data_IF_871702896641
#
_entry.id   IF_871702896641
#
_cell.length_a   1.000
_cell.length_b   1.000
_cell.length_c   1.000
_cell.angle_alpha   90.00
_cell.angle_beta   90.00
_cell.angle_gamma   90.00
#
_symmetry.space_group_name_H-M   'P 1'
#
loop_
_entity.id
_entity.type
_entity.pdbx_description
1 polymer ?
#
# COMPACT_ATOMS: atom_id res chain seq x y z
N UNK A 1 -3.65 8.88 -0.32
CA UNK A 1 -4.08 8.75 0.76
C UNK A 1 -3.17 9.12 2.10
N UNK A 2 -2.47 8.56 2.11
CA UNK A 2 -1.29 8.29 2.98
C UNK A 2 -0.36 9.53 2.90
N UNK A 3 -0.28 10.45 1.81
CA UNK A 3 0.41 11.49 1.72
C UNK A 3 -0.09 12.84 2.23
N UNK A 4 -1.08 12.80 2.66
CA UNK A 4 -2.31 13.96 3.31
C UNK A 4 -1.98 13.78 4.85
N UNK A 5 -1.56 12.29 5.49
CA UNK A 5 -1.71 12.24 7.15
C UNK A 5 -0.50 12.01 7.39
N UNK A 6 0.51 11.71 6.76
CA UNK A 6 1.81 10.75 7.21
C UNK A 6 3.44 11.71 6.68
N UNK A 7 3.03 12.70 6.22
CA UNK A 7 4.09 13.53 5.52
C UNK A 7 4.52 14.57 6.73
N UNK A 8 5.06 13.95 7.99
CA UNK A 8 6.31 14.94 9.24
C UNK A 8 7.79 14.97 8.69
N UNK A 9 7.88 14.23 7.74
CA UNK A 9 9.16 13.77 6.89
C UNK A 9 10.28 15.32 6.51
N UNK A 10 9.58 16.83 6.57
CA UNK A 10 10.36 17.75 5.80
C UNK A 10 10.70 18.25 6.57
N UNK A 11 12.01 17.86 7.86
CA UNK A 11 12.80 18.23 8.56
C UNK A 11 14.07 18.71 7.64
N UNK A 12 14.18 18.06 6.34
CA UNK A 12 15.63 18.78 5.62
C UNK A 12 15.12 19.88 4.56
N UNK A 13 14.51 20.11 4.68
CA UNK A 13 14.06 21.33 3.45
C UNK A 13 13.78 22.71 3.78
N UNK A 14 14.40 23.13 4.93
CA UNK A 14 14.58 24.24 5.01
C UNK A 14 16.07 25.09 4.18
N UNK A 15 15.29 25.39 3.36
CA UNK A 15 16.18 26.23 2.33
C UNK A 15 15.33 26.38 1.13
N UNK A 16 14.22 27.68 1.13
CA UNK A 16 13.71 28.06 -0.19
C UNK A 16 12.08 27.98 -0.14
N UNK A 17 11.34 28.17 0.92
CA UNK A 17 9.69 27.96 0.52
C UNK A 17 9.28 28.94 -0.58
N UNK A 18 8.45 27.74 -1.48
CA UNK A 18 8.03 28.39 -2.84
C UNK A 18 6.32 28.90 -2.66
N UNK A 19 5.84 30.05 -3.03
CA UNK A 19 4.11 30.23 -2.67
C UNK A 19 3.27 28.77 -2.85
N UNK A 20 4.32 28.17 -3.64
CA UNK A 20 3.33 27.02 -4.29
C UNK A 20 3.59 25.34 -2.83
N UNK A 21 4.95 25.75 -2.58
CA UNK A 21 4.71 24.88 -1.11
C UNK A 21 3.66 25.23 0.08
N UNK A 22 3.67 26.66 0.25
CA UNK A 22 3.06 27.47 1.28
C UNK A 22 1.41 26.97 0.78
N UNK A 23 0.76 26.90 -0.55
CA UNK A 23 -0.23 26.59 -0.92
C UNK A 23 -0.80 25.42 -0.31
N UNK A 24 0.01 23.82 -1.03
CA UNK A 24 0.11 22.59 -0.55
C UNK A 24 0.03 21.89 0.82
N UNK A 25 0.54 23.09 1.57
CA UNK A 25 0.60 22.66 3.07
C UNK A 25 -0.27 23.09 3.87
N UNK A 26 -1.25 24.46 3.23
CA UNK A 26 -2.55 24.96 3.22
C UNK A 26 -3.46 24.43 3.30
N UNK A 27 -4.01 23.24 2.05
CA UNK A 27 -4.35 22.33 1.74
C UNK A 27 -4.83 20.83 2.49
N UNK A 28 -3.72 20.32 2.78
CA UNK A 28 -3.19 19.57 3.65
C UNK A 28 -3.54 19.52 4.75
N UNK A 29 -3.92 20.63 5.91
CA UNK A 29 -4.00 21.00 6.67
C UNK A 29 -5.65 21.07 7.26
N UNK A 30 -6.26 21.30 5.81
CA UNK A 30 -7.46 21.44 5.91
C UNK A 30 -8.37 20.61 5.61
N UNK A 31 -7.90 19.24 4.63
CA UNK A 31 -7.91 18.35 4.70
C UNK A 31 -7.88 17.07 5.67
N UNK A 32 -6.75 17.58 6.75
CA UNK A 32 -6.94 16.95 8.03
C UNK A 32 -7.84 17.16 8.51
N UNK A 33 -8.19 18.91 8.70
CA UNK A 33 -9.46 19.00 9.34
C UNK A 33 -10.87 18.39 9.26
N UNK A 34 -11.03 17.99 7.66
CA UNK A 34 -11.93 17.80 7.33
C UNK A 34 -12.21 16.46 7.64
N UNK A 35 -10.95 15.73 7.60
CA UNK A 35 -11.11 14.02 7.96
C UNK A 35 -11.16 13.78 9.40
N UNK A 36 -10.98 15.20 10.55
CA UNK A 36 -10.91 15.05 11.79
C UNK A 36 -12.48 15.41 12.27
N UNK A 37 -12.65 16.34 11.13
CA UNK A 37 -14.46 16.44 11.79
C UNK A 37 -15.16 14.48 10.97
N UNK A 38 -15.19 14.43 10.09
CA UNK A 38 -16.08 13.44 9.61
C UNK A 38 -15.70 11.94 10.27
N UNK A 39 -14.02 11.56 10.66
CA UNK A 39 -14.08 10.87 11.19
C UNK A 39 -12.81 10.97 13.22
N UNK A 40 -13.60 11.81 13.60
CA UNK A 40 -13.21 11.72 15.19
C UNK A 40 -12.70 11.22 15.83
N UNK A 41 -12.82 9.31 15.71
CA UNK A 41 -12.43 8.91 16.76
C UNK A 41 -11.55 7.86 15.92
N UNK A 42 -11.30 8.05 14.54
CA UNK A 42 -10.53 7.48 13.74
C UNK A 42 -8.86 8.31 14.24
N UNK A 43 -9.49 9.60 14.09
CA UNK A 43 -8.31 10.74 14.02
C UNK A 43 -7.87 10.27 15.61
N UNK A 44 -8.75 10.38 16.54
CA UNK A 44 -7.72 10.38 18.43
C UNK A 44 -7.10 9.39 17.83
N UNK A 45 -7.22 7.79 17.29
CA UNK A 45 -6.59 6.73 17.16
C UNK A 45 -5.25 6.81 16.81
N UNK A 46 -5.35 7.59 15.07
CA UNK A 46 -4.34 7.36 14.92
C UNK A 46 -2.96 8.81 15.62
N UNK A 47 -3.71 10.01 16.01
CA UNK A 47 -2.91 10.95 16.92
C UNK A 47 -2.38 9.67 18.06
N UNK A 48 -2.91 9.44 18.79
CA UNK A 48 -2.20 8.49 19.81
C UNK A 48 -1.51 7.79 19.58
N UNK A 49 -1.53 6.78 18.24
CA UNK A 49 -0.98 5.97 17.72
C UNK A 49 0.76 6.60 17.42
N UNK A 50 0.42 8.28 16.92
CA UNK A 50 1.52 8.85 16.17
C UNK A 50 1.97 10.08 17.42
N UNK A 51 2.18 9.16 18.98
CA UNK A 51 2.40 10.60 20.23
C UNK A 51 3.97 10.33 20.25
N UNK A 52 4.91 9.17 20.25
CA UNK A 52 6.24 9.05 20.15
C UNK A 52 6.73 9.43 19.25
N UNK A 53 6.22 8.55 18.09
CA UNK A 53 7.00 8.50 16.96
C UNK A 53 5.53 8.60 15.77
N UNK A 54 6.05 9.67 15.32
CA UNK A 54 5.34 10.09 14.00
C UNK A 54 5.04 8.52 12.98
N UNK A 55 6.10 8.13 12.98
CA UNK A 55 6.19 6.76 11.63
C UNK A 55 5.56 5.81 12.28
N UNK A 56 5.11 5.16 13.30
CA UNK A 56 4.72 4.26 13.83
C UNK A 56 3.87 3.92 13.41
N UNK A 57 2.33 4.48 13.23
CA UNK A 57 1.20 4.38 12.17
C UNK A 57 1.37 3.71 10.72
N UNK A 58 2.70 4.18 10.31
CA UNK A 58 2.86 3.97 8.82
C UNK A 58 3.56 3.02 8.66
N UNK A 59 4.44 2.62 9.70
CA UNK A 59 5.57 1.34 9.80
C UNK A 59 3.98 0.53 10.13
N UNK A 60 3.09 0.25 11.08
CA UNK A 60 2.37 -0.78 11.48
C UNK A 60 1.49 -1.04 10.19
N UNK A 61 0.68 -0.19 9.11
CA UNK A 61 0.19 -0.19 8.81
C UNK A 61 0.28 -0.68 7.61
N UNK A 62 2.06 -0.69 6.85
CA UNK A 62 3.05 -1.56 6.15
C UNK A 62 3.02 -3.02 6.59
N UNK A 63 3.23 -3.19 8.38
CA UNK A 63 3.66 -4.61 8.50
C UNK A 63 2.43 -5.08 8.58
N UNK A 64 1.16 -4.48 8.93
CA UNK A 64 -0.58 -5.36 8.42
C UNK A 64 -0.54 -5.70 7.04
N UNK A 65 -0.03 -5.47 6.11
CA UNK A 65 -0.35 -4.92 4.50
C UNK A 65 0.51 -5.87 4.04
N UNK A 66 1.89 -6.13 4.73
CA UNK A 66 2.57 -7.19 4.57
C UNK A 66 2.39 -8.52 5.07
N UNK A 67 1.71 -8.56 6.21
CA UNK A 67 1.25 -9.93 6.78
C UNK A 67 0.35 -10.39 6.19
N UNK A 68 -0.99 -9.73 5.86
CA UNK A 68 -2.24 -10.01 4.94
C UNK A 68 -1.32 -10.83 3.94
N UNK A 69 -0.55 -10.02 2.78
CA UNK A 69 0.02 -10.68 1.44
C UNK A 69 0.81 -11.81 1.75
N UNK A 70 1.61 -11.65 2.16
CA UNK A 70 2.90 -12.40 2.26
C UNK A 70 2.96 -14.05 2.59
N UNK A 71 2.04 -13.81 4.12
CA UNK A 71 1.97 -14.63 4.95
C UNK A 71 0.87 -15.09 5.04
N UNK A 72 -0.01 -14.67 4.76
CA UNK A 72 -1.70 -15.61 4.74
C UNK A 72 -2.09 -15.79 3.71
N UNK A 73 -1.76 -14.44 2.70
CA UNK A 73 -2.18 -14.66 1.07
C UNK A 73 -1.25 -16.20 0.43
N UNK A 74 0.01 -15.76 0.46
CA UNK A 74 1.03 -16.37 -0.37
C UNK A 74 1.66 -17.75 0.65
N UNK A 75 1.21 -18.20 1.64
CA UNK A 75 1.42 -18.61 2.60
C UNK A 75 0.16 -20.05 2.21
N UNK A 76 -0.70 -19.42 2.37
CA UNK A 76 -2.37 -20.57 1.96
C UNK A 76 -2.26 -20.74 0.34
N UNK A 77 -1.38 -19.84 -0.54
CA UNK A 77 -1.20 -20.44 -2.19
C UNK A 77 0.03 -21.52 -2.21
N UNK A 78 1.08 -21.44 -1.73
CA UNK A 78 2.26 -22.34 -1.57
C UNK A 78 1.75 -23.34 -0.86
N UNK A 79 0.89 -23.37 0.01
CA UNK A 79 0.66 -24.65 0.67
C UNK A 79 -0.62 -25.61 -0.05
N UNK A 80 -1.13 -25.25 -0.54
CA UNK A 80 -2.20 -25.57 -1.54
C UNK A 80 -1.81 -25.81 -2.95
N UNK A 81 -1.44 -24.91 -3.29
CA UNK A 81 -0.45 -24.73 -5.12
C UNK A 81 1.31 -24.69 -5.12
N UNK A 82 1.86 -25.85 -4.49
CA UNK A 82 3.56 -25.95 -4.24
C UNK A 82 3.69 -25.63 -5.49
N UNK A 83 3.32 -25.88 -6.61
CA UNK A 83 4.00 -25.71 -8.30
C UNK A 83 3.99 -24.38 -8.63
N UNK A 84 3.03 -23.66 -8.32
CA UNK A 84 2.67 -22.64 -8.88
C UNK A 84 3.81 -21.44 -8.52
N UNK A 85 4.27 -20.90 -9.96
CA UNK A 85 5.09 -19.75 -9.24
C UNK A 85 4.07 -18.73 -8.93
N UNK A 86 4.45 -17.41 -7.78
CA UNK A 86 4.21 -16.72 -7.50
C UNK A 86 5.43 -15.81 -6.97
N UNK A 87 5.02 -14.34 -7.26
CA UNK A 87 6.12 -13.30 -7.13
C UNK A 87 5.51 -12.23 -6.86
N UNK A 88 6.25 -11.34 -5.87
CA UNK A 88 5.22 -10.21 -4.83
C UNK A 88 6.22 -8.84 -5.55
N UNK A 89 5.60 -7.82 -5.54
CA UNK A 89 6.30 -6.83 -5.72
C UNK A 89 5.40 -5.35 -4.60
N UNK A 90 5.33 -5.30 -3.67
CA UNK A 90 4.78 -4.42 -2.83
C UNK A 90 3.52 -5.48 -2.49
N UNK A 91 2.43 -4.71 -3.08
CA UNK A 91 1.11 -5.12 -2.94
C UNK A 91 1.00 -6.03 -4.26
N UNK A 92 1.33 -6.14 -5.10
CA UNK A 92 1.17 -6.82 -6.12
C UNK A 92 1.54 -8.41 -6.44
N UNK A 93 0.97 -9.20 -6.09
CA UNK A 93 0.87 -10.72 -6.42
C UNK A 93 0.91 -10.95 -8.33
N UNK A 94 2.19 -11.31 -8.79
CA UNK A 94 1.94 -11.99 -9.95
C UNK A 94 2.43 -13.45 -10.12
N UNK A 95 1.51 -14.08 -11.22
CA UNK A 95 1.19 -15.45 -10.94
C UNK A 95 0.87 -15.86 -12.44
N UNK A 96 0.67 -17.22 -12.90
CA UNK A 96 0.86 -17.35 -14.27
C UNK A 96 -1.34 -17.31 -14.53
N UNK A 97 -1.89 -16.48 -15.83
CA UNK A 97 -3.23 -16.53 -15.82
C UNK A 97 -4.04 -17.35 -15.55
N UNK A 98 -3.39 -18.62 -15.73
CA UNK A 98 -4.36 -19.96 -15.52
C UNK A 98 -4.67 -20.01 -13.46
N UNK A 99 -4.17 -19.18 -13.31
CA UNK A 99 -4.22 -19.21 -11.71
C UNK A 99 -5.68 -17.93 -10.79
N UNK A 100 -5.48 -16.94 -11.81
CA UNK A 100 -6.14 -15.84 -11.90
C UNK A 100 -7.46 -15.58 -11.10
N UNK A 101 -8.43 -16.58 -11.66
CA UNK A 101 -9.74 -16.54 -10.39
C UNK A 101 -9.25 -17.28 -8.83
N UNK A 102 -8.29 -18.35 -8.82
CA UNK A 102 -7.97 -19.00 -7.70
C UNK A 102 -7.38 -18.09 -6.41
N UNK A 103 -6.49 -16.99 -7.66
CA UNK A 103 -5.50 -16.18 -6.27
C UNK A 103 -6.67 -15.29 -5.90
N UNK A 104 -7.27 -14.68 -6.46
CA UNK A 104 -8.75 -13.51 -6.51
C UNK A 104 -9.71 -14.07 -5.45
N UNK A 105 -9.93 -15.10 -5.34
CA UNK A 105 -10.80 -16.26 -4.52
C UNK A 105 -9.97 -16.03 -2.99
N UNK A 106 -8.73 -16.54 -2.96
CA UNK A 106 -8.03 -16.58 -1.57
C UNK A 106 -7.86 -15.25 -0.86
N UNK A 107 -7.49 -14.21 -2.30
CA UNK A 107 -7.10 -13.01 -1.28
C UNK A 107 -8.31 -12.18 -0.61
N UNK A 108 -9.47 -12.41 -1.35
CA UNK A 108 -10.66 -11.78 -0.90
C UNK A 108 -11.13 -12.57 0.40
N UNK A 109 -10.82 -13.79 0.31
CA UNK A 109 -11.58 -14.38 2.24
C UNK A 109 -10.16 -14.26 2.72
N UNK A 110 -8.79 -14.24 2.77
CA UNK A 110 -8.40 -13.90 3.42
C UNK A 110 -8.53 -12.71 4.02
N UNK A 111 -8.41 -11.71 3.26
CA UNK A 111 -8.71 -10.19 3.18
C UNK A 111 -9.72 -9.85 4.29
N UNK A 112 -10.78 -10.45 3.89
CA UNK A 112 -12.10 -10.93 4.76
C UNK A 112 -12.25 -11.05 6.00
N UNK A 113 -11.32 -12.26 6.10
CA UNK A 113 -11.37 -13.20 7.57
C UNK A 113 -10.75 -11.83 8.14
N UNK A 114 -9.81 -11.65 7.57
CA UNK A 114 -8.64 -10.78 8.71
C UNK A 114 -9.32 -9.21 9.11
N UNK A 115 -9.32 -8.48 8.05
CA UNK A 115 -9.94 -7.15 8.46
C UNK A 115 -11.54 -6.75 8.17
N UNK A 116 -11.90 -7.78 8.02
CA UNK A 116 -13.74 -7.74 7.53
C UNK A 116 -14.03 -7.00 6.33
N UNK A 117 -13.10 -6.85 5.48
CA UNK A 117 -13.29 -6.57 4.41
C UNK A 117 -12.59 -7.03 3.23
N UNK A 118 -13.76 -7.33 2.21
CA UNK A 118 -12.99 -8.25 0.70
C UNK A 118 -12.91 -7.04 -0.35
N UNK A 119 -11.81 -6.63 -0.63
CA UNK A 119 -10.71 -6.07 -1.34
C UNK A 119 -11.42 -6.25 -2.83
N UNK A 120 -11.27 -5.18 -3.84
CA UNK A 120 -11.37 -5.18 -4.89
C UNK A 120 -10.07 -5.53 -5.62
N UNK A 121 -10.13 -6.65 -6.50
CA UNK A 121 -8.43 -6.96 -7.07
C UNK A 121 -8.68 -6.78 -8.51
N UNK A 122 -8.07 -6.03 -9.05
CA UNK A 122 -7.59 -5.88 -10.33
C UNK A 122 -6.19 -6.51 -10.66
N UNK A 123 -6.28 -7.00 -11.83
CA UNK A 123 -5.54 -7.96 -12.78
C UNK A 123 -4.55 -7.43 -14.18
N UNK A 124 -3.33 -7.23 -14.25
CA UNK A 124 -3.27 -6.99 -15.22
C UNK A 124 -2.30 -7.74 -16.05
N UNK A 125 -2.38 -8.25 -17.47
CA UNK A 125 -1.15 -9.10 -18.41
C UNK A 125 0.00 -8.52 -18.14
N UNK A 126 1.06 -9.00 -17.67
CA UNK A 126 2.45 -8.83 -17.92
C UNK A 126 3.13 -9.43 -19.80
N UNK A 127 2.13 -8.35 -20.93
CA UNK A 127 2.63 -8.82 -22.21
C UNK A 127 4.42 -8.20 -22.15
N UNK A 128 5.01 -9.02 -23.39
CA UNK A 128 6.73 -8.88 -22.99
C UNK A 128 6.79 -7.72 -24.05
N UNK A 129 5.99 -7.46 -24.87
CA UNK A 129 6.16 -5.93 -25.94
C UNK A 129 5.87 -5.06 -24.89
N UNK A 130 5.25 -4.44 -23.45
CA UNK A 130 5.38 -3.85 -23.12
C UNK A 130 5.98 -3.62 -22.09
N UNK A 131 7.37 -4.47 -22.13
CA UNK A 131 8.47 -4.46 -21.02
C UNK A 131 9.72 -3.14 -22.20
N UNK A 132 9.59 -2.29 -21.88
CA UNK A 132 10.83 -1.34 -22.42
C UNK A 132 12.10 -1.60 -22.00
N UNK A 133 12.71 -2.97 -22.50
CA UNK A 133 14.03 -3.05 -21.88
C UNK A 133 14.67 -2.13 -22.94
N UNK A 134 15.55 -1.19 -22.39
CA UNK A 134 16.55 -0.67 -23.27
C UNK A 134 17.50 -1.97 -23.48
N UNK A 135 17.21 -2.00 -25.04
CA UNK A 135 18.63 -2.62 -25.72
C UNK A 135 19.46 -2.03 -25.08
N UNK A 136 20.69 -2.79 -24.18
CA UNK A 136 22.06 -2.68 -24.46
C UNK A 136 22.56 -3.60 -25.19
N UNK A 137 22.83 -3.11 -26.16
CA UNK A 137 23.70 -3.70 -27.59
C UNK A 137 24.96 -4.04 -26.58
N UNK A 138 25.18 -5.11 -26.93
CA UNK A 138 26.37 -5.42 -26.19
C UNK A 138 27.47 -5.21 -27.06
N UNK A 139 28.39 -4.48 -26.81
CA UNK A 139 29.68 -3.76 -27.13
C UNK A 139 30.69 -5.09 -27.27
#
# INVERSE_FOLDING_TARGET
MFTILFSENEKELVRKETMKAKMIRKQREAAKELFRCCFPTVMRLFEYIKQEDHRLLSCLLQAIEAHVLLTKVCGRVKRERKAMPLFTVHDSISITESNRSYLEGVVKEECLRLTGYAPKVEGNLLHPSKLGFPHKEAA
#
